data_IF_016045765705
#
_entry.id   IF_016045765705
#
_cell.length_a   1.000
_cell.length_b   1.000
_cell.length_c   1.000
_cell.angle_alpha   90.00
_cell.angle_beta   90.00
_cell.angle_gamma   90.00
#
_symmetry.space_group_name_H-M   'P 1'
#
loop_
_entity.id
_entity.type
_entity.pdbx_description
1 polymer ?
#
# COMPACT_ATOMS: atom_id res chain seq x y z
N UNK A 1 -0.58 4.54 -29.26
CA UNK A 1 -1.73 6.22 -28.86
C UNK A 1 -2.47 6.00 -27.91
N UNK A 2 -1.91 6.86 -26.92
CA UNK A 2 -2.33 6.89 -25.74
C UNK A 2 -3.79 8.16 -25.85
N UNK A 3 -4.54 7.58 -25.67
CA UNK A 3 -5.88 8.49 -25.60
C UNK A 3 -6.24 9.43 -25.30
N UNK A 4 -6.34 10.67 -25.67
CA UNK A 4 -6.40 12.31 -25.00
C UNK A 4 -7.61 11.99 -24.46
N UNK A 5 -7.68 11.97 -23.02
CA UNK A 5 -8.66 12.28 -22.02
C UNK A 5 -9.10 13.39 -21.52
N UNK A 6 -10.32 13.65 -21.53
CA UNK A 6 -10.44 15.19 -21.48
C UNK A 6 -10.78 15.48 -20.31
N UNK A 7 -10.76 16.82 -19.51
CA UNK A 7 -10.68 16.73 -18.00
C UNK A 7 -11.66 16.19 -17.08
N UNK A 8 -12.72 16.13 -17.94
CA UNK A 8 -13.90 15.52 -16.98
C UNK A 8 -14.23 14.30 -17.41
N UNK A 9 -13.34 13.81 -18.15
CA UNK A 9 -13.08 12.41 -17.92
C UNK A 9 -12.09 11.58 -17.26
N UNK A 10 -11.40 12.42 -16.58
CA UNK A 10 -10.63 12.10 -15.89
C UNK A 10 -11.03 12.61 -14.18
N UNK A 11 -11.74 13.11 -13.87
CA UNK A 11 -12.68 13.65 -12.71
C UNK A 11 -13.77 12.55 -13.07
N UNK A 12 -14.72 12.18 -13.81
CA UNK A 12 -15.39 10.90 -13.26
C UNK A 12 -14.73 9.60 -13.13
N UNK A 13 -13.25 9.77 -13.14
CA UNK A 13 -12.64 8.26 -12.98
C UNK A 13 -12.63 8.04 -11.14
N UNK A 14 -13.46 7.17 -11.20
CA UNK A 14 -14.00 6.14 -9.39
C UNK A 14 -12.37 5.84 -9.65
N UNK A 15 -12.46 6.80 -7.66
CA UNK A 15 -11.01 5.44 -7.53
C UNK A 15 -11.47 4.22 -7.27
N UNK A 16 -11.01 2.82 -7.45
CA UNK A 16 -10.97 1.64 -7.03
C UNK A 16 -10.62 1.50 -5.64
N UNK A 17 -11.40 1.70 -4.86
CA UNK A 17 -11.59 1.43 -3.11
C UNK A 17 -11.45 -0.04 -3.16
N UNK A 18 -10.42 -1.12 -2.66
CA UNK A 18 -10.29 -2.27 -2.19
C UNK A 18 -10.70 -2.35 -1.32
N UNK A 19 -11.52 -3.56 -0.77
CA UNK A 19 -12.14 -3.34 0.99
C UNK A 19 -11.72 -4.47 1.45
N UNK A 20 -11.65 -4.56 2.45
CA UNK A 20 -11.16 -5.26 3.55
C UNK A 20 -12.38 -6.16 3.93
N UNK A 21 -11.85 -7.74 3.41
CA UNK A 21 -12.84 -8.96 3.68
C UNK A 21 -13.82 -8.95 5.14
N UNK A 22 -12.85 -8.43 5.83
CA UNK A 22 -13.02 -8.50 7.20
C UNK A 22 -13.37 -7.29 8.24
N UNK A 23 -13.39 -6.37 8.53
CA UNK A 23 -13.24 -5.01 8.91
C UNK A 23 -14.69 -4.28 7.81
N UNK A 24 -14.80 -4.32 6.34
CA UNK A 24 -15.55 -3.61 5.52
C UNK A 24 -15.02 -2.32 4.91
N UNK A 25 -13.69 -2.07 5.89
CA UNK A 25 -13.33 -0.93 5.35
C UNK A 25 -12.64 -0.63 4.28
N UNK A 26 -11.87 0.52 4.14
CA UNK A 26 -11.00 0.94 2.90
C UNK A 26 -9.63 0.30 2.72
N UNK A 27 -9.14 -0.80 2.19
CA UNK A 27 -7.47 -0.67 2.25
C UNK A 27 -7.30 0.27 1.84
N UNK A 28 -5.92 1.03 2.47
CA UNK A 28 -4.74 1.72 2.01
C UNK A 28 -3.57 1.28 1.83
N UNK A 29 -3.16 1.27 0.79
CA UNK A 29 -1.59 0.49 0.90
C UNK A 29 -0.48 1.69 0.56
N UNK A 30 0.27 1.09 1.91
CA UNK A 30 1.18 1.83 2.36
C UNK A 30 2.62 1.13 2.32
N UNK A 31 3.83 2.46 1.85
CA UNK A 31 4.93 2.02 1.37
C UNK A 31 5.42 1.49 2.91
N UNK A 32 6.08 0.59 3.51
CA UNK A 32 6.85 -0.09 4.65
C UNK A 32 8.10 -0.34 4.19
N UNK A 33 8.66 0.15 4.94
CA UNK A 33 10.47 -0.17 5.11
C UNK A 33 10.71 -0.50 6.29
N UNK A 34 11.50 -1.67 6.25
CA UNK A 34 11.64 -2.39 7.32
C UNK A 34 13.21 -2.66 6.88
N UNK A 35 14.19 -2.79 8.22
CA UNK A 35 15.72 -3.37 8.11
C UNK A 35 15.51 -4.64 8.63
N UNK A 36 16.18 -5.57 7.13
CA UNK A 36 16.24 -7.27 7.51
C UNK A 36 17.79 -7.03 7.09
N UNK A 37 18.22 -7.88 8.09
CA UNK A 37 19.67 -8.81 8.10
C UNK A 37 20.36 -9.72 7.40
N UNK A 38 20.65 -9.16 6.03
CA UNK A 38 21.35 -10.63 5.12
C UNK A 38 22.28 -11.54 6.09
N UNK A 39 21.33 -12.50 6.80
CA UNK A 39 22.35 -13.66 7.37
C UNK A 39 23.40 -13.46 6.64
N UNK A 40 23.72 -14.05 5.32
CA UNK A 40 24.65 -14.34 4.43
C UNK A 40 25.90 -14.04 4.40
N UNK A 41 25.47 -12.70 4.15
CA UNK A 41 26.40 -10.80 4.37
C UNK A 41 26.96 -10.69 5.60
N UNK A 42 26.19 -10.53 6.64
CA UNK A 42 26.25 -10.01 7.46
C UNK A 42 25.97 -8.38 8.14
N UNK A 43 25.10 -7.89 6.67
CA UNK A 43 24.85 -7.06 5.88
C UNK A 43 23.45 -6.19 6.35
N UNK A 44 23.01 -4.81 6.64
CA UNK A 44 21.65 -4.35 6.94
C UNK A 44 21.80 -4.33 5.48
N UNK A 45 19.85 -4.41 5.11
CA UNK A 45 19.27 -3.72 3.77
C UNK A 45 17.82 -3.34 4.38
N UNK A 46 17.39 -2.65 3.79
CA UNK A 46 15.73 -1.76 3.95
C UNK A 46 14.99 -2.61 2.44
N UNK A 47 14.55 -3.28 3.49
CA UNK A 47 12.91 -4.08 2.61
C UNK A 47 12.52 -2.75 2.66
N UNK A 48 11.65 -2.80 1.06
CA UNK A 48 10.76 -2.14 0.53
C UNK A 48 9.48 -2.83 0.09
N UNK A 49 8.54 -2.71 1.03
CA UNK A 49 7.16 -3.62 0.33
C UNK A 49 6.32 -2.43 0.59
N UNK A 50 5.18 -2.25 -0.22
CA UNK A 50 3.84 -2.13 -0.53
C UNK A 50 2.68 -3.43 0.71
N UNK A 51 2.46 -2.57 1.57
CA UNK A 51 1.33 -3.11 2.33
C UNK A 51 0.10 -2.61 2.14
N UNK A 52 -0.70 -3.15 2.47
CA UNK A 52 -2.52 -2.77 1.92
C UNK A 52 -2.77 -2.94 3.73
N UNK A 53 -2.94 -1.66 4.26
CA UNK A 53 -2.81 -1.54 5.42
C UNK A 53 -5.18 -1.31 5.77
N UNK A 54 -5.63 -1.65 6.55
CA UNK A 54 -6.95 -1.94 7.32
C UNK A 54 -7.01 -1.55 8.75
N UNK A 55 -8.26 -1.49 9.15
CA UNK A 55 -8.50 -1.35 10.53
C UNK A 55 -7.63 -2.27 11.52
N UNK A 56 -7.82 -3.54 10.80
CA UNK A 56 -7.27 -4.76 11.22
C UNK A 56 -6.16 -4.92 11.57
N UNK A 57 -5.20 -4.34 10.69
CA UNK A 57 -3.68 -4.57 10.82
C UNK A 57 -2.77 -3.32 10.90
N UNK A 58 -3.53 -2.04 11.03
CA UNK A 58 -3.33 -0.90 11.53
C UNK A 58 -2.46 -1.21 12.22
N UNK A 59 -2.25 -1.88 13.31
CA UNK A 59 -1.51 -1.54 14.69
C UNK A 59 0.07 -2.24 14.64
N UNK A 60 -0.08 -3.64 13.74
CA UNK A 60 0.81 -4.21 13.55
C UNK A 60 2.25 -3.54 12.49
N UNK A 61 1.36 -2.46 11.61
CA UNK A 61 2.01 -1.94 10.42
C UNK A 61 3.02 -0.60 10.95
N UNK A 62 1.90 -0.04 11.98
CA UNK A 62 2.42 1.62 12.66
C UNK A 62 3.21 1.48 14.00
N UNK A 63 2.83 0.17 14.56
CA UNK A 63 3.43 -0.31 15.75
C UNK A 63 3.33 0.73 16.55
N UNK A 64 2.27 0.99 17.20
CA UNK A 64 1.73 1.95 17.68
C UNK A 64 1.32 1.25 19.44
#
# INVERSE_FOLDING_TARGET
MAKQMSFEQKAKKEKKTVTCPVCHGPIQYVRLVKPVRNEVKGSWKFADTNVGVCKCNQAEVYKI
#
